data_IF_943400578233
#
_entry.id   IF_943400578233
#
_cell.length_a   1.000
_cell.length_b   1.000
_cell.length_c   1.000
_cell.angle_alpha   90.00
_cell.angle_beta   90.00
_cell.angle_gamma   90.00
#
_symmetry.space_group_name_H-M   'P 1'
#
loop_
_entity.id
_entity.type
_entity.pdbx_description
1 polymer ?
#
# COMPACT_ATOMS: atom_id res chain seq x y z
N UNK A 1 -2.81 26.22 9.61
CA UNK A 1 -2.09 24.86 9.34
C UNK A 1 -1.06 25.63 9.89
N UNK A 2 0.06 25.09 10.93
CA UNK A 2 1.64 25.09 10.82
C UNK A 2 2.52 24.02 9.96
N UNK A 3 3.46 24.08 9.92
CA UNK A 3 4.56 22.64 9.23
C UNK A 3 4.05 21.66 10.17
N UNK A 4 4.02 21.54 11.38
CA UNK A 4 4.08 20.47 11.89
C UNK A 4 2.23 20.07 12.03
N UNK A 5 1.53 20.62 11.54
CA UNK A 5 0.10 20.44 11.52
C UNK A 5 -0.18 19.35 10.48
N UNK A 6 0.56 20.14 8.94
CA UNK A 6 0.94 19.44 8.17
C UNK A 6 1.28 17.93 8.10
N UNK A 7 2.60 17.50 8.90
CA UNK A 7 3.30 16.83 8.94
C UNK A 7 2.04 15.48 10.12
N UNK A 8 1.38 15.89 10.75
CA UNK A 8 0.34 14.62 11.20
C UNK A 8 -0.40 14.44 10.03
N UNK A 9 -1.14 15.51 9.79
CA UNK A 9 -1.99 15.35 8.78
C UNK A 9 -1.73 14.63 7.70
N UNK A 10 -0.33 14.49 6.69
CA UNK A 10 0.49 13.62 5.85
C UNK A 10 0.67 11.74 6.52
N UNK A 11 0.75 12.00 7.70
CA UNK A 11 0.95 10.64 8.60
C UNK A 11 0.34 10.02 8.72
N UNK A 12 -0.74 11.10 8.76
CA UNK A 12 -2.39 10.16 9.09
C UNK A 12 -2.84 9.87 7.99
N UNK A 13 -2.68 10.19 6.56
CA UNK A 13 -2.89 9.46 5.30
C UNK A 13 -2.07 8.47 5.19
N UNK A 14 -0.72 8.75 5.25
CA UNK A 14 -0.19 7.54 5.28
C UNK A 14 -0.66 5.94 6.08
N UNK A 15 -1.10 6.19 6.99
CA UNK A 15 -1.89 5.63 8.14
C UNK A 15 -3.05 4.78 7.82
N UNK A 16 -3.80 5.97 7.12
CA UNK A 16 -5.26 5.85 6.49
C UNK A 16 -5.09 4.36 5.47
N UNK A 17 -3.89 4.74 4.46
CA UNK A 17 -3.92 3.97 3.52
C UNK A 17 -3.28 2.35 3.57
N UNK A 18 -2.32 2.16 4.76
CA UNK A 18 -1.33 0.71 4.94
C UNK A 18 -2.83 0.25 5.74
N UNK A 19 -3.39 0.52 6.52
CA UNK A 19 -4.03 0.19 7.89
C UNK A 19 -5.56 -1.03 6.73
N UNK A 20 -5.88 -0.72 5.64
CA UNK A 20 -7.00 -0.93 4.93
C UNK A 20 -6.79 -2.75 4.50
N UNK A 21 -7.34 -3.60 4.25
CA UNK A 21 -6.74 -5.22 3.70
C UNK A 21 -7.05 -4.76 2.66
N UNK A 22 -7.34 -3.75 1.52
CA UNK A 22 -7.08 -3.27 -0.23
C UNK A 22 -5.38 -3.11 -0.29
N UNK A 23 -4.88 -2.25 1.05
CA UNK A 23 -3.30 -2.33 0.67
C UNK A 23 -2.75 -3.74 1.15
N UNK A 24 -2.97 -4.34 1.87
CA UNK A 24 -2.50 -5.87 2.74
C UNK A 24 -2.58 -6.25 1.51
N UNK A 25 -3.86 -6.88 0.86
CA UNK A 25 -3.63 -7.36 -0.29
C UNK A 25 -2.69 -6.80 -1.68
N UNK A 26 -2.96 -5.82 -1.75
CA UNK A 26 -1.57 -5.28 -2.86
C UNK A 26 0.20 -5.66 -2.49
N UNK A 27 -0.13 -5.53 -1.28
CA UNK A 27 1.42 -5.71 -1.01
C UNK A 27 1.86 -7.37 -1.10
N UNK A 28 0.49 -8.30 -0.28
CA UNK A 28 0.74 -9.78 -0.54
C UNK A 28 1.29 -9.99 -1.70
N UNK A 29 0.01 -9.68 -2.71
CA UNK A 29 0.33 -9.88 -4.56
C UNK A 29 2.19 -9.42 -4.67
N UNK A 30 2.15 -8.00 -4.37
CA UNK A 30 3.98 -7.62 -4.78
C UNK A 30 4.80 -8.61 -4.33
N UNK A 31 4.84 -9.31 -3.29
CA UNK A 31 5.64 -9.50 -2.79
C UNK A 31 5.68 -11.16 -3.41
N UNK A 32 4.50 -11.86 -3.75
CA UNK A 32 4.13 -12.95 -4.67
C UNK A 32 5.39 -12.51 -5.91
N UNK A 33 4.87 -11.76 -6.67
CA UNK A 33 5.72 -11.24 -8.08
C UNK A 33 6.71 -11.07 -7.57
N UNK A 34 7.55 -10.76 -6.48
CA UNK A 34 8.65 -9.96 -7.10
C UNK A 34 9.73 -10.92 -6.01
N UNK A 35 9.36 -11.43 -5.13
CA UNK A 35 10.21 -12.51 -4.40
C UNK A 35 10.83 -12.96 -4.88
N UNK A 36 10.40 -14.27 -6.08
CA UNK A 36 11.17 -15.17 -6.31
C UNK A 36 12.15 -14.41 -7.28
N UNK A 37 12.12 -13.13 -7.80
CA UNK A 37 13.46 -13.03 -8.93
C UNK A 37 14.78 -12.79 -7.48
N UNK A 38 13.73 -11.82 -6.65
CA UNK A 38 14.57 -10.92 -5.58
C UNK A 38 15.81 -12.55 -4.90
N UNK A 39 15.27 -13.10 -4.23
CA UNK A 39 15.90 -14.45 -4.16
C UNK A 39 16.61 -15.05 -4.77
N UNK A 40 15.89 -15.06 -6.05
CA UNK A 40 17.60 -15.68 -7.06
C UNK A 40 18.66 -14.65 -7.26
N UNK A 41 18.38 -13.24 -7.10
CA UNK A 41 19.54 -12.55 -7.48
C UNK A 41 20.18 -12.36 -6.02
N UNK A 42 19.65 -12.42 -4.94
CA UNK A 42 20.30 -12.80 -3.89
C UNK A 42 21.32 -13.89 -3.16
N UNK A 43 20.37 -15.30 -4.06
CA UNK A 43 21.13 -17.04 -4.07
C UNK A 43 22.72 -16.15 -4.82
N UNK A 44 22.82 -15.94 -6.31
CA UNK A 44 23.39 -15.93 -7.25
C UNK A 44 24.73 -14.57 -6.45
N UNK A 45 24.12 -13.65 -6.15
CA UNK A 45 25.18 -13.16 -5.30
C UNK A 45 25.85 -13.88 -4.35
N UNK A 46 25.08 -13.98 -3.35
CA UNK A 46 26.25 -14.58 -2.50
C UNK A 46 26.96 -15.81 -2.61
N UNK A 47 26.46 -16.72 -3.49
CA UNK A 47 27.27 -17.84 -4.40
C UNK A 47 28.75 -16.72 -5.05
N UNK A 48 28.61 -16.14 -5.52
CA UNK A 48 29.78 -15.16 -6.01
C UNK A 48 30.70 -14.73 -5.19
N UNK A 49 30.10 -14.49 -4.37
CA UNK A 49 30.70 -13.43 -2.78
C UNK A 49 31.38 -15.05 -2.05
N UNK A 50 31.16 -15.86 -2.17
CA UNK A 50 31.48 -17.08 -1.65
C UNK A 50 32.43 -17.33 -2.59
N UNK A 51 32.86 -17.95 -3.65
CA UNK A 51 33.52 -18.40 -4.34
C UNK A 51 34.45 -17.38 -4.82
N UNK A 52 34.95 -15.87 -4.44
CA UNK A 52 35.89 -14.80 -4.84
C UNK A 52 35.94 -14.96 -3.10
N UNK A 53 35.75 -15.22 -2.03
CA UNK A 53 36.01 -15.54 -0.82
C UNK A 53 37.26 -17.09 -0.66
N UNK A 54 36.85 -17.63 -1.59
CA UNK A 54 37.75 -19.12 -1.29
C UNK A 54 38.44 -18.92 -2.25
N UNK A 55 38.58 -17.96 -3.76
CA UNK A 55 39.62 -18.00 -4.20
C UNK A 55 41.05 -16.50 -3.80
N UNK A 56 40.58 -15.78 -2.73
CA UNK A 56 40.90 -14.69 -1.90
C UNK A 56 41.94 -14.82 -0.39
N UNK A 57 41.11 -16.04 0.14
CA UNK A 57 41.26 -16.85 1.51
C UNK A 57 41.07 -15.80 2.43
N UNK A 58 40.18 -15.07 1.61
CA UNK A 58 39.68 -13.90 2.92
C UNK A 58 38.12 -14.26 3.12
N UNK A 59 37.80 -14.14 4.43
CA UNK A 59 36.18 -15.01 4.71
C UNK A 59 35.08 -13.79 4.45
N UNK A 60 34.24 -14.57 3.84
CA UNK A 60 33.46 -13.39 3.75
C UNK A 60 33.06 -12.35 4.56
N UNK A 61 32.93 -11.11 4.31
CA UNK A 61 33.03 -9.96 5.09
C UNK A 61 30.56 -10.14 5.34
N UNK A 62 30.06 -11.11 5.58
CA UNK A 62 28.16 -11.08 6.37
C UNK A 62 28.42 -9.34 6.76
N UNK A 63 27.91 -8.88 6.27
CA UNK A 63 27.09 -7.35 7.01
C UNK A 63 26.62 -7.50 7.68
N UNK A 64 26.40 -7.81 9.29
CA UNK A 64 25.24 -7.99 10.02
C UNK A 64 24.86 -6.41 9.90
N UNK A 65 23.55 -6.68 9.44
CA UNK A 65 22.62 -5.80 9.83
C UNK A 65 22.20 -4.91 11.19
N UNK A 66 22.19 -3.79 11.34
CA UNK A 66 22.33 -3.16 12.23
C UNK A 66 20.55 -3.83 13.03
N UNK A 67 20.74 -4.05 15.04
CA UNK A 67 19.36 -4.82 14.97
C UNK A 67 18.25 -4.02 14.32
N UNK A 68 18.21 -2.93 14.14
CA UNK A 68 17.19 -1.55 13.86
C UNK A 68 16.67 -2.41 12.56
N UNK A 69 17.49 -3.09 11.66
CA UNK A 69 17.11 -3.10 10.29
C UNK A 69 16.60 -5.08 10.22
N UNK A 70 17.16 -5.86 11.42
CA UNK A 70 16.19 -6.84 11.77
C UNK A 70 15.45 -7.58 11.50
N UNK A 71 14.50 -6.51 11.61
CA UNK A 71 12.77 -6.80 11.48
C UNK A 71 12.43 -6.71 9.77
N UNK A 72 13.26 -7.83 9.52
CA UNK A 72 12.81 -7.94 7.65
C UNK A 72 11.59 -8.34 7.96
N UNK A 73 11.12 -8.70 6.47
CA UNK A 73 10.01 -9.34 6.27
C UNK A 73 9.71 -11.05 6.86
N UNK A 74 8.81 -11.24 7.52
CA UNK A 74 8.49 -12.24 7.80
C UNK A 74 8.95 -13.84 6.73
N UNK A 75 10.26 -14.15 6.95
CA UNK A 75 10.95 -15.01 6.04
C UNK A 75 11.62 -16.72 6.78
N UNK A 76 10.42 -17.16 5.84
CA UNK A 76 10.67 -18.45 6.46
C UNK A 76 12.34 -19.09 5.42
N UNK A 77 12.76 -19.85 5.77
CA UNK A 77 13.94 -19.96 4.90
C UNK A 77 14.52 -21.69 5.18
N UNK A 78 14.13 -22.87 4.32
CA UNK A 78 14.62 -23.89 4.75
C UNK A 78 15.62 -25.01 3.82
N UNK A 79 16.40 -25.65 4.11
CA UNK A 79 17.47 -26.16 3.58
C UNK A 79 17.22 -27.42 3.21
N UNK A 80 16.72 -27.98 1.91
CA UNK A 80 17.02 -29.75 1.82
C UNK A 80 18.23 -30.08 1.05
N UNK A 81 19.34 -30.91 1.76
CA UNK A 81 20.21 -31.64 1.35
C UNK A 81 19.95 -32.80 0.31
N UNK A 82 20.66 -32.67 -0.54
CA UNK A 82 20.64 -34.28 -1.52
C UNK A 82 21.62 -34.80 -1.28
N UNK A 83 21.30 -36.50 -0.85
CA UNK A 83 22.19 -37.37 -1.12
C UNK A 83 23.31 -37.19 -1.52
N UNK A 84 22.95 -36.83 -2.98
CA UNK A 84 24.62 -36.55 -3.92
C UNK A 84 25.48 -35.21 -3.86
N UNK A 85 25.02 -34.62 -2.79
CA UNK A 85 25.62 -33.63 -2.63
C UNK A 85 25.34 -32.30 -3.08
N UNK A 86 24.08 -31.91 -3.43
CA UNK A 86 22.97 -30.71 -3.76
C UNK A 86 22.54 -30.35 -2.77
N UNK A 87 21.49 -29.42 -2.96
CA UNK A 87 20.61 -28.62 -1.98
C UNK A 87 19.34 -27.99 -2.70
N UNK A 88 18.42 -27.91 -2.06
CA UNK A 88 17.23 -26.68 -2.16
C UNK A 88 17.07 -26.29 -1.22
N UNK A 89 16.86 -24.57 -1.23
CA UNK A 89 16.38 -23.70 -0.69
C UNK A 89 15.15 -23.27 -1.35
N UNK A 90 14.46 -23.92 -0.21
CA UNK A 90 13.13 -23.23 0.33
C UNK A 90 12.71 -22.16 1.01
N UNK A 91 12.64 -21.12 0.44
CA UNK A 91 11.83 -19.91 0.88
C UNK A 91 10.54 -19.57 0.48
N UNK A 92 9.96 -19.27 1.73
CA UNK A 92 8.57 -18.71 1.68
C UNK A 92 8.30 -17.33 2.78
N UNK A 93 7.18 -16.61 2.22
CA UNK A 93 6.58 -14.91 3.43
C UNK A 93 5.53 -15.66 3.70
N UNK A 94 5.63 -15.76 5.36
CA UNK A 94 4.91 -15.77 6.05
C UNK A 94 3.74 -14.98 5.96
N UNK A 95 2.61 -14.03 6.16
CA UNK A 95 1.86 -13.49 5.86
C UNK A 95 0.80 -13.71 7.05
N UNK A 96 0.84 -13.31 8.07
CA UNK A 96 0.64 -12.65 9.51
C UNK A 96 0.31 -11.54 9.64
N UNK A 97 -0.05 -11.56 11.20
CA UNK A 97 0.51 -10.36 11.62
C UNK A 97 1.85 -9.36 11.95
N UNK A 98 2.58 -10.08 11.52
CA UNK A 98 3.89 -9.95 11.42
C UNK A 98 4.15 -9.10 10.33
N UNK A 99 3.81 -9.93 9.19
CA UNK A 99 3.99 -9.08 7.77
C UNK A 99 2.88 -7.99 7.98
N UNK A 100 1.82 -7.50 8.09
CA UNK A 100 0.94 -6.55 8.14
C UNK A 100 1.71 -5.20 9.29
N UNK A 101 2.02 -5.95 10.21
CA UNK A 101 3.14 -4.76 11.28
C UNK A 101 4.76 -4.29 9.80
N UNK A 102 4.96 -5.16 9.93
CA UNK A 102 6.57 -4.97 8.60
C UNK A 102 5.91 -3.75 7.65
N UNK A 103 4.56 -4.23 6.89
CA UNK A 103 4.08 -3.48 5.84
C UNK A 103 3.82 -2.02 6.71
N UNK A 104 3.10 -2.22 7.50
CA UNK A 104 2.96 -0.46 7.97
C UNK A 104 4.38 0.31 8.57
N UNK A 105 5.15 -0.53 9.21
CA UNK A 105 5.76 0.00 9.58
C UNK A 105 6.95 0.74 8.27
N UNK A 106 7.77 -0.07 7.86
CA UNK A 106 7.63 0.09 6.53
C UNK A 106 7.38 1.41 5.95
N UNK A 107 6.19 1.81 5.51
CA UNK A 107 5.27 2.83 4.84
C UNK A 107 5.78 4.02 5.56
N UNK A 108 5.26 3.96 6.79
CA UNK A 108 5.70 4.62 7.55
C UNK A 108 7.13 5.85 7.77
N UNK A 109 7.77 4.66 7.54
CA UNK A 109 9.13 5.15 7.87
C UNK A 109 9.90 5.18 6.57
N UNK A 110 9.26 4.96 5.46
CA UNK A 110 10.09 5.12 4.14
C UNK A 110 9.20 6.01 3.26
N UNK A 111 8.08 6.10 3.56
CA UNK A 111 7.29 6.72 2.00
C UNK A 111 6.60 8.38 2.44
N UNK A 112 6.91 8.30 4.23
CA UNK A 112 6.11 9.19 4.74
C UNK A 112 7.39 10.75 4.45
N UNK A 113 8.47 10.54 4.43
CA UNK A 113 9.42 11.27 4.17
C UNK A 113 9.46 11.93 2.77
N UNK A 114 9.12 11.35 1.91
CA UNK A 114 8.90 11.63 0.48
C UNK A 114 7.42 12.22 0.10
N UNK A 115 6.40 11.67 0.66
CA UNK A 115 5.13 12.68 0.71
C UNK A 115 5.38 13.59 1.70
N UNK A 116 5.87 14.59 2.68
CA UNK A 116 5.88 15.72 3.00
C UNK A 116 7.04 16.39 2.19
N UNK A 117 7.26 16.14 1.18
CA UNK A 117 8.00 17.16 0.29
C UNK A 117 7.02 17.28 -0.86
N UNK A 118 5.74 16.94 -1.18
CA UNK A 118 4.60 17.20 -2.21
C UNK A 118 4.24 18.71 -1.74
N UNK A 119 3.51 19.24 -2.28
CA UNK A 119 2.67 20.27 -2.56
C UNK A 119 1.05 19.89 -2.04
N UNK A 120 0.70 19.68 -0.64
CA UNK A 120 -0.57 19.49 -0.26
C UNK A 120 -1.40 20.60 -0.15
N UNK A 121 -2.79 20.57 -0.69
CA UNK A 121 -3.90 21.24 -0.07
C UNK A 121 -4.78 20.51 0.15
N UNK A 122 -5.94 21.84 0.54
CA UNK A 122 -7.16 21.35 0.78
C UNK A 122 -8.28 21.77 0.47
N UNK A 123 -9.16 20.93 -0.52
CA UNK A 123 -10.53 21.36 -1.81
C UNK A 123 -11.35 21.25 -0.92
N UNK A 124 -12.42 21.92 -1.90
CA UNK A 124 -13.78 22.05 -1.23
C UNK A 124 -14.35 21.17 -2.51
N UNK A 125 -15.59 20.49 -2.12
CA UNK A 125 -16.47 20.19 -3.12
C UNK A 125 -17.03 21.50 -3.87
N UNK A 126 -18.06 21.08 -5.45
CA UNK A 126 -18.71 22.02 -6.23
C UNK A 126 -19.84 22.32 -4.88
N UNK A 127 -20.50 23.56 -5.02
CA UNK A 127 -21.60 23.81 -4.48
C UNK A 127 -22.66 22.98 -4.24
N UNK A 128 -23.41 22.34 -3.69
CA UNK A 128 -24.52 21.37 -3.58
C UNK A 128 -23.99 20.15 -3.78
N UNK A 129 -22.52 20.08 -3.33
CA UNK A 129 -22.28 18.44 -3.50
C UNK A 129 -21.54 18.28 -2.03
N UNK A 130 -20.95 16.96 -1.51
CA UNK A 130 -20.53 16.63 -0.79
C UNK A 130 -19.51 15.34 -1.12
N UNK A 131 -18.08 15.48 -0.39
CA UNK A 131 -17.21 14.06 -0.71
C UNK A 131 -18.17 12.83 -0.27
N UNK A 132 -17.69 11.73 -0.59
CA UNK A 132 -17.99 10.64 0.00
C UNK A 132 -16.09 10.26 0.22
N UNK A 133 -16.60 8.87 1.20
CA UNK A 133 -15.38 7.91 1.29
C UNK A 133 -15.61 6.57 1.09
N UNK A 134 -14.71 5.61 1.73
CA UNK A 134 -14.88 4.26 1.43
C UNK A 134 -13.90 3.86 2.35
N UNK A 135 -14.06 2.22 2.28
CA UNK A 135 -12.53 1.34 3.29
C UNK A 135 -11.53 1.42 2.71
N UNK A 136 -11.64 2.00 1.65
CA UNK A 136 -10.29 2.05 0.50
C UNK A 136 -9.91 3.88 0.50
N UNK A 137 -9.71 4.24 1.53
CA UNK A 137 -10.27 5.66 0.78
C UNK A 137 -9.17 7.14 0.68
N UNK A 138 -7.68 6.30 0.84
CA UNK A 138 -6.89 6.91 0.21
C UNK A 138 -6.40 6.56 -1.53
N UNK A 139 -6.58 7.18 -2.18
CA UNK A 139 -6.82 7.29 -3.93
C UNK A 139 -5.87 7.80 -4.18
N UNK A 140 -4.99 6.77 -5.04
CA UNK A 140 -3.49 6.96 -5.86
C UNK A 140 -3.71 6.84 -7.18
N UNK A 141 -4.35 8.68 -7.76
CA UNK A 141 -4.40 7.99 -9.43
C UNK A 141 -3.62 8.08 -10.41
N UNK A 142 -3.28 7.44 -10.82
CA UNK A 142 -2.56 8.06 -12.89
C UNK A 142 -3.60 8.28 -13.45
N UNK A 143 -4.04 9.34 -14.03
CA UNK A 143 -5.14 9.95 -14.59
C UNK A 143 -4.38 10.36 -16.03
N UNK A 144 -4.46 10.14 -17.39
CA UNK A 144 -4.32 10.76 -18.69
C UNK A 144 -5.45 10.84 -19.30
N UNK A 145 -6.46 10.40 -19.12
CA UNK A 145 -7.88 10.58 -19.58
C UNK A 145 -9.47 9.75 -18.74
N UNK A 146 -10.46 10.13 -19.26
CA UNK A 146 -11.35 8.83 -18.78
C UNK A 146 -11.61 7.46 -19.22
N UNK A 147 -10.81 7.58 -20.34
CA UNK A 147 -10.96 6.19 -20.74
C UNK A 147 -9.38 5.63 -20.65
N UNK A 148 -8.46 6.00 -19.87
CA UNK A 148 -7.05 5.86 -19.84
C UNK A 148 -6.48 6.31 -18.07
N UNK A 149 -6.62 5.72 -17.21
CA UNK A 149 -6.18 5.75 -15.55
C UNK A 149 -6.39 4.35 -15.02
N UNK A 150 -5.73 4.98 -13.90
CA UNK A 150 -5.24 3.52 -12.90
C UNK A 150 -5.48 3.69 -11.51
N UNK A 151 -5.43 3.18 -10.32
CA UNK A 151 -5.29 3.40 -9.05
C UNK A 151 -3.56 2.91 -8.55
N UNK A 152 -2.51 2.77 -9.51
CA UNK A 152 -1.58 2.17 -8.91
C UNK A 152 -0.17 3.23 -9.13
N UNK A 153 -0.65 4.52 -8.75
CA UNK A 153 0.01 5.46 -8.44
C UNK A 153 0.89 5.61 -7.94
N UNK A 154 2.11 5.83 -7.54
CA UNK A 154 3.05 6.31 -6.82
C UNK A 154 3.09 6.71 -5.74
N UNK A 155 3.59 7.24 -4.71
CA UNK A 155 3.81 7.95 -3.97
C UNK A 155 4.74 9.11 -3.85
N UNK A 156 5.88 8.94 -5.11
CA UNK A 156 6.85 9.59 -5.55
C UNK A 156 7.23 10.00 -7.15
N UNK A 157 6.36 9.14 -7.67
CA UNK A 157 5.75 9.29 -9.55
C UNK A 157 5.46 10.17 -9.86
N UNK A 158 6.34 11.13 -10.58
CA UNK A 158 5.32 12.81 -10.96
C UNK A 158 3.95 12.31 -11.67
N UNK A 159 2.92 12.85 -12.08
CA UNK A 159 1.69 12.69 -12.50
C UNK A 159 0.67 12.04 -11.58
N UNK A 160 1.47 11.47 -10.81
CA UNK A 160 0.01 11.22 -9.78
C UNK A 160 -0.52 12.09 -8.61
N UNK A 161 -2.07 11.88 -8.78
CA UNK A 161 -2.70 12.72 -7.85
C UNK A 161 -3.01 11.39 -6.47
N UNK A 162 -2.54 12.54 -5.85
CA UNK A 162 -3.18 11.82 -4.03
C UNK A 162 -4.25 12.10 -3.55
N UNK A 163 -5.62 12.11 -3.35
CA UNK A 163 -6.35 12.77 -2.53
C UNK A 163 -7.16 11.97 -1.22
N UNK A 164 -7.61 12.33 -0.78
CA UNK A 164 -8.37 11.60 0.71
C UNK A 164 -9.64 12.18 1.08
N UNK A 165 -10.86 12.28 1.27
CA UNK A 165 -11.48 12.64 1.72
C UNK A 165 -11.62 12.70 3.53
N UNK A 166 -11.38 13.82 3.49
CA UNK A 166 -11.24 14.08 5.28
C UNK A 166 -12.89 14.10 5.93
N UNK A 167 -13.42 15.08 5.37
CA UNK A 167 -14.96 15.23 5.74
C UNK A 167 -15.86 15.42 4.54
N UNK A 168 -17.58 15.41 4.80
CA UNK A 168 -18.05 16.10 3.36
C UNK A 168 -17.54 17.46 2.53
N UNK A 169 -16.88 18.28 2.99
CA UNK A 169 -16.48 19.32 2.71
C UNK A 169 -14.81 19.46 2.61
N UNK A 170 -14.26 18.68 2.78
CA UNK A 170 -12.82 18.93 2.94
C UNK A 170 -12.36 17.90 2.21
N UNK A 171 -11.43 17.92 1.04
CA UNK A 171 -10.53 17.24 0.49
C UNK A 171 -9.26 17.17 0.30
N UNK A 172 -8.73 16.36 1.14
CA UNK A 172 -6.73 16.49 1.15
C UNK A 172 -6.37 16.41 -0.17
N UNK A 173 -5.37 17.02 -1.08
CA UNK A 173 -5.30 16.65 -2.28
C UNK A 173 -3.92 16.76 -2.57
N UNK A 174 -3.29 16.19 -3.52
CA UNK A 174 -2.21 16.51 -3.87
C UNK A 174 -2.04 15.93 -5.52
N UNK A 175 -1.04 16.86 -6.30
CA UNK A 175 -0.67 16.31 -7.73
C UNK A 175 0.93 16.58 -7.73
N UNK A 176 1.53 15.12 -7.80
CA UNK A 176 3.05 15.44 -7.82
C UNK A 176 3.68 15.95 -9.30
N UNK A 177 4.50 16.87 -8.93
CA UNK A 177 5.39 17.24 -9.62
C UNK A 177 4.12 18.26 -10.41
N UNK A 178 3.38 18.33 -10.47
CA UNK A 178 2.86 19.25 -11.04
C UNK A 178 3.21 21.11 -10.93
N UNK A 179 3.33 21.94 -11.93
CA UNK A 179 4.26 22.83 -11.90
C UNK A 179 3.18 23.84 -10.58
N UNK A 180 1.94 24.02 -10.36
CA UNK A 180 1.47 25.02 -9.82
C UNK A 180 0.34 23.77 -8.94
N UNK A 181 0.22 24.05 -7.79
CA UNK A 181 -0.66 23.53 -6.80
C UNK A 181 -2.26 24.65 -6.53
N UNK A 182 -2.71 23.77 -6.31
CA UNK A 182 -4.04 24.66 -6.01
C UNK A 182 -4.42 25.44 -5.12
N UNK A 183 -5.08 26.44 -4.89
CA UNK A 183 -5.09 26.87 -3.69
C UNK A 183 -5.76 26.50 -2.62
N UNK A 184 -5.18 26.58 -1.61
CA UNK A 184 -6.44 25.84 -0.08
C UNK A 184 -7.60 26.64 -0.13
N UNK A 185 -8.72 25.71 0.33
CA UNK A 185 -9.80 26.36 0.64
C UNK A 185 -10.85 26.56 -1.25
N UNK A 186 -9.81 26.32 -2.54
CA UNK A 186 -10.35 26.41 -3.61
C UNK A 186 -11.33 25.32 -3.89
N UNK A 187 -12.75 25.99 -4.42
CA UNK A 187 -13.78 25.05 -4.64
C UNK A 187 -13.69 24.45 -6.15
N UNK A 188 -13.67 23.28 -6.43
CA UNK A 188 -13.66 22.17 -7.26
C UNK A 188 -15.14 22.62 -7.98
N UNK A 189 -14.73 22.46 -9.48
CA UNK A 189 -16.22 22.53 -10.35
C UNK A 189 -16.88 21.07 -10.28
N UNK A 190 -18.32 21.19 -11.05
CA UNK A 190 -19.33 20.34 -10.36
C UNK A 190 -18.52 19.19 -11.44
N UNK A 191 -17.82 19.06 -12.36
CA UNK A 191 -17.61 17.70 -13.03
C UNK A 191 -16.28 17.37 -12.97
N UNK A 192 -15.45 17.87 -11.96
CA UNK A 192 -14.28 17.69 -11.19
C UNK A 192 -14.63 16.58 -10.03
N UNK A 193 -15.63 17.61 -9.11
CA UNK A 193 -16.56 17.17 -7.87
C UNK A 193 -16.71 15.36 -8.18
N UNK A 194 -17.91 15.61 -9.48
CA UNK A 194 -18.08 14.27 -9.85
C UNK A 194 -17.37 13.06 -10.07
N UNK A 195 -16.28 13.48 -10.55
CA UNK A 195 -14.67 12.88 -10.99
C UNK A 195 -14.32 12.39 -10.45
N UNK A 196 -14.13 13.00 -8.71
CA UNK A 196 -13.47 12.51 -7.73
C UNK A 196 -14.14 11.24 -6.91
N UNK A 197 -15.61 11.81 -6.85
CA UNK A 197 -16.28 11.08 -6.27
C UNK A 197 -16.29 9.89 -6.92
N UNK A 198 -16.58 10.09 -8.19
CA UNK A 198 -16.09 7.89 -9.15
C UNK A 198 -14.98 7.69 -8.90
N UNK A 199 -13.87 8.55 -8.83
CA UNK A 199 -12.81 7.64 -8.64
C UNK A 199 -12.37 7.04 -6.79
N UNK A 200 -13.50 7.67 -6.00
CA UNK A 200 -13.56 7.41 -5.17
C UNK A 200 -13.99 5.90 -4.96
N UNK A 201 -15.44 6.40 -5.69
CA UNK A 201 -16.28 5.25 -5.41
C UNK A 201 -15.49 3.97 -6.37
N UNK A 202 -15.06 3.79 -7.22
CA UNK A 202 -14.44 2.78 -7.88
C UNK A 202 -12.66 2.40 -7.62
N UNK A 203 -12.33 2.88 -6.43
CA UNK A 203 -11.30 2.18 -5.91
C UNK A 203 -11.92 2.20 -4.30
N UNK A 204 -12.82 2.28 -3.77
CA UNK A 204 -13.31 1.24 -2.83
C UNK A 204 -13.56 0.05 -2.78
N UNK A 205 -12.80 -0.92 -1.48
CA UNK A 205 -12.63 -2.27 -1.62
C UNK A 205 -13.98 -2.68 -1.44
N UNK A 206 -14.83 -2.58 -0.08
CA UNK A 206 -16.61 -3.03 -0.30
C UNK A 206 -17.23 -2.01 0.21
N UNK A 207 -17.05 -1.13 0.92
CA UNK A 207 -18.03 0.09 1.31
C UNK A 207 -17.55 1.44 1.12
N UNK A 208 -18.50 1.95 0.55
CA UNK A 208 -18.78 3.12 0.08
C UNK A 208 -19.20 3.58 1.19
N UNK A 209 -19.08 5.51 1.48
CA UNK A 209 -20.01 5.94 2.93
C UNK A 209 -20.33 7.72 2.47
N UNK A 210 -21.15 7.67 2.97
CA UNK A 210 -22.09 9.14 2.06
C UNK A 210 -22.25 9.77 3.37
N UNK A 211 -22.63 10.72 3.63
CA UNK A 211 -23.22 11.34 4.71
C UNK A 211 -24.19 11.65 4.39
N UNK A 212 -25.22 11.50 4.04
CA UNK A 212 -26.28 11.59 3.68
C UNK A 212 -26.81 10.70 2.76
N UNK A 213 -27.98 9.97 2.59
CA UNK A 213 -28.97 8.87 1.40
C UNK A 213 -28.62 9.18 0.40
N UNK A 214 -27.40 8.75 -0.52
CA UNK A 214 -27.70 9.30 -2.20
C UNK A 214 -27.30 8.18 -3.14
N UNK A 215 -28.71 8.73 -3.66
CA UNK A 215 -29.05 7.01 -4.74
C UNK A 215 -27.97 7.18 -5.91
N UNK A 216 -27.41 8.12 -6.30
CA UNK A 216 -26.52 8.19 -7.22
C UNK A 216 -25.34 7.06 -6.97
N UNK A 217 -24.88 7.48 -6.21
CA UNK A 217 -23.87 6.65 -5.40
C UNK A 217 -23.52 5.45 -5.74
N UNK A 218 -24.97 4.66 -6.01
CA UNK A 218 -24.95 3.19 -5.96
C UNK A 218 -24.65 3.27 -7.99
N UNK A 219 -24.51 4.14 -8.66
CA UNK A 219 -24.49 4.36 -9.90
C UNK A 219 -23.15 4.86 -10.51
N UNK A 220 -22.45 5.34 -9.23
CA UNK A 220 -20.80 5.06 -9.51
C UNK A 220 -20.14 4.63 -9.77
N UNK A 221 -20.68 3.12 -9.06
CA UNK A 221 -19.71 2.13 -8.84
C UNK A 221 -20.62 1.23 -10.12
N UNK A 222 -20.20 0.21 -10.73
CA UNK A 222 -20.97 -0.94 -11.94
C UNK A 222 -21.03 -2.00 -10.82
N UNK A 223 -20.06 -2.35 -9.81
CA UNK A 223 -20.07 -3.67 -9.20
C UNK A 223 -21.24 -3.39 -8.23
N UNK A 224 -21.94 -4.63 -8.21
CA UNK A 224 -22.97 -5.18 -6.73
C UNK A 224 -22.07 -5.94 -5.91
N UNK A 225 -22.23 -6.02 -4.93
CA UNK A 225 -21.81 -7.04 -4.13
C UNK A 225 -23.28 -7.73 -3.19
N UNK A 226 -23.03 -8.82 -3.45
CA UNK A 226 -23.67 -9.70 -2.80
C UNK A 226 -23.06 -10.05 -1.22
N UNK A 227 -24.20 -9.96 -0.56
CA UNK A 227 -23.97 -10.14 0.88
C UNK A 227 -23.47 -11.02 1.13
N UNK A 228 -23.86 -12.37 1.22
CA UNK A 228 -23.73 -13.37 1.49
C UNK A 228 -22.65 -13.61 0.70
N UNK A 229 -21.38 -13.45 0.07
CA UNK A 229 -20.53 -13.66 -1.10
C UNK A 229 -19.24 -12.84 -0.16
N UNK A 230 -19.82 -11.62 0.11
CA UNK A 230 -19.09 -10.23 1.10
C UNK A 230 -18.71 -11.23 2.48
N UNK A 231 -20.06 -12.30 3.02
CA UNK A 231 -19.61 -12.28 4.61
C UNK A 231 -18.87 -13.45 4.20
N UNK A 232 -19.15 -14.71 3.62
CA UNK A 232 -17.80 -15.65 3.18
C UNK A 232 -16.61 -15.51 2.71
N UNK A 233 -16.40 -14.40 2.03
CA UNK A 233 -15.12 -13.77 1.41
C UNK A 233 -14.26 -12.88 3.18
N UNK A 234 -15.43 -12.08 3.87
CA UNK A 234 -14.71 -12.24 4.67
C UNK A 234 -14.21 -13.31 6.00
N UNK A 235 -15.11 -14.37 6.13
CA UNK A 235 -14.47 -15.28 7.03
C UNK A 235 -13.28 -16.34 6.68
N UNK A 236 -13.24 -16.28 5.37
CA UNK A 236 -12.07 -16.95 4.61
C UNK A 236 -11.22 -16.19 4.82
N UNK A 237 -11.10 -15.07 4.96
CA UNK A 237 -10.33 -14.22 4.55
C UNK A 237 -9.27 -14.04 6.15
N UNK A 238 -10.51 -14.10 7.22
CA UNK A 238 -10.21 -14.39 8.52
C UNK A 238 -9.11 -15.19 9.00
N UNK A 239 -9.74 -16.67 8.37
CA UNK A 239 -9.45 -17.97 8.92
C UNK A 239 -8.08 -18.16 8.46
N UNK A 240 -7.85 -17.39 7.17
CA UNK A 240 -6.73 -17.35 6.56
C UNK A 240 -5.60 -16.65 7.14
N UNK A 241 -5.62 -15.09 7.61
CA UNK A 241 -4.73 -14.51 7.83
C UNK A 241 -4.37 -15.20 9.51
N UNK A 242 -5.62 -16.08 10.24
CA UNK A 242 -5.24 -16.31 11.42
C UNK A 242 -4.08 -17.71 11.42
N UNK A 243 -4.41 -18.77 10.71
CA UNK A 243 -3.66 -19.66 9.82
C UNK A 243 -2.27 -19.39 9.61
N UNK A 244 -1.79 -17.93 9.14
CA UNK A 244 -0.97 -17.14 8.95
C UNK A 244 -0.35 -16.55 10.26
N UNK A 245 -0.65 -16.06 10.94
CA UNK A 245 -0.33 -15.61 12.19
C UNK A 245 -0.04 -17.09 13.32
N UNK A 246 -0.27 -17.90 13.26
CA UNK A 246 0.12 -19.23 14.05
C UNK A 246 1.19 -19.84 13.32
N UNK A 247 1.22 -19.80 11.93
CA UNK A 247 2.53 -20.04 11.17
C UNK A 247 3.66 -19.57 11.35
N UNK A 248 3.41 -17.92 11.53
CA UNK A 248 4.24 -16.88 12.10
C UNK A 248 5.14 -17.09 13.95
N UNK A 249 4.14 -17.57 14.55
CA UNK A 249 4.40 -18.24 15.78
C UNK A 249 5.11 -19.46 15.84
N UNK A 250 4.51 -20.48 14.98
CA UNK A 250 5.19 -21.19 15.64
C UNK A 250 6.91 -21.48 14.94
N UNK A 251 7.28 -20.40 14.01
CA UNK A 251 8.65 -20.16 13.12
C UNK A 251 9.53 -19.30 14.65
N UNK A 252 9.19 -19.08 15.33
CA UNK A 252 9.65 -18.18 16.39
C UNK A 252 10.27 -19.50 17.47
N UNK A 253 9.28 -20.02 17.70
CA UNK A 253 9.85 -20.88 19.00
C UNK A 253 11.28 -22.16 18.23
#
# INVERSE_FOLDING_TARGET
MSRDDWKQLIRFVAAQDVRTPAYYWEQAKRVDEQFPSLMQSTIETAIKEREQSAKTGKPAKLKSLPIEQREGLPLKISLEREPSGGGQVHAAVLRGRRFWHWTIRRHLTKNVPVLWEHRWTILAPAKGLTWITSDNPVVRLNFNSLQDYNFNGGWGSPGTEIFLPLDPEHLLFTHIGAPRARQRGERMTQAETELIRRFTAEHAWRLILTPDPDDEVQGLRSRTVDRGIFDDERRQWANWHQQQTEAEREFEE
#
